data_IF_767041571150
#
_entry.id   IF_767041571150
#
_cell.length_a   1.000
_cell.length_b   1.000
_cell.length_c   1.000
_cell.angle_alpha   90.00
_cell.angle_beta   90.00
_cell.angle_gamma   90.00
#
_symmetry.space_group_name_H-M   'P 1'
#
loop_
_entity.id
_entity.type
_entity.pdbx_description
1 polymer ?
#
# COMPACT_ATOMS: atom_id res chain seq x y z
N UNK A 1 -7.35 -20.45 -1.46
CA UNK A 1 -7.07 -18.93 -2.09
C UNK A 1 -8.28 -18.49 -2.59
N UNK A 2 -9.59 -18.02 -1.33
CA UNK A 2 -10.39 -17.22 -1.05
C UNK A 2 -9.64 -15.67 -1.59
N UNK A 3 -10.92 -15.10 -1.97
CA UNK A 3 -10.42 -14.12 -2.21
C UNK A 3 -10.17 -13.13 -0.82
N UNK A 4 -10.68 -13.40 -0.10
CA UNK A 4 -9.65 -12.57 1.40
C UNK A 4 -8.10 -12.86 1.11
N UNK A 5 -8.29 -14.44 0.88
CA UNK A 5 -6.70 -14.58 1.29
C UNK A 5 -5.62 -13.78 0.19
N UNK A 6 -6.23 -13.64 -1.11
CA UNK A 6 -6.10 -13.11 -2.23
C UNK A 6 -5.90 -11.48 -1.90
N UNK A 7 -6.69 -11.09 -1.14
CA UNK A 7 -6.51 -9.50 -0.48
C UNK A 7 -5.50 -9.30 0.18
N UNK A 8 -5.75 -10.04 1.39
CA UNK A 8 -4.09 -9.77 2.16
C UNK A 8 -3.01 -10.37 1.85
N UNK A 9 -2.96 -11.04 1.11
CA UNK A 9 -1.18 -11.68 0.40
C UNK A 9 -0.91 -10.49 -0.52
N UNK A 10 -1.80 -9.96 -1.44
CA UNK A 10 -1.88 -8.22 -2.11
C UNK A 10 -1.64 -7.14 -1.16
N UNK A 11 -2.02 -7.14 0.06
CA UNK A 11 -1.99 -5.97 0.82
C UNK A 11 -0.26 -6.08 1.30
N UNK A 12 -0.26 -7.11 2.03
CA UNK A 12 1.18 -7.81 2.24
C UNK A 12 2.68 -7.44 0.90
N UNK A 13 2.11 -7.74 -0.11
CA UNK A 13 3.18 -7.21 -1.34
C UNK A 13 3.32 -5.50 -1.44
N UNK A 14 1.81 -5.16 -1.57
CA UNK A 14 2.26 -3.61 -1.74
C UNK A 14 3.03 -2.96 -0.13
N UNK A 15 2.71 -3.39 0.86
CA UNK A 15 2.90 -2.77 2.08
C UNK A 15 4.75 -3.12 1.72
N UNK A 16 5.40 -4.49 1.24
CA UNK A 16 6.83 -4.18 0.96
C UNK A 16 7.20 -3.81 0.20
N UNK A 17 6.37 -3.63 -1.38
CA UNK A 17 6.90 -2.64 -2.19
C UNK A 17 6.91 -1.32 -1.48
N UNK A 18 5.93 -0.39 -0.89
CA UNK A 18 6.41 0.84 -0.29
C UNK A 18 7.64 0.73 0.44
N UNK A 19 7.77 -0.07 1.71
CA UNK A 19 9.19 0.05 2.08
C UNK A 19 10.44 -0.10 1.19
N UNK A 20 10.51 -0.66 0.38
CA UNK A 20 11.48 -0.81 -0.64
C UNK A 20 11.68 0.30 -1.38
N UNK A 21 10.46 0.79 -1.90
CA UNK A 21 10.75 2.55 -2.50
C UNK A 21 11.04 3.48 -1.68
N UNK A 22 10.48 3.66 -0.23
CA UNK A 22 11.02 4.71 0.67
C UNK A 22 12.38 4.25 0.56
N UNK A 23 13.36 3.36 1.14
CA UNK A 23 14.96 2.96 0.63
C UNK A 23 15.54 3.67 -0.34
N UNK A 24 15.06 3.17 -1.79
CA UNK A 24 15.31 3.67 -2.84
C UNK A 24 15.23 5.23 -2.57
N UNK A 25 13.92 5.70 -2.44
CA UNK A 25 14.26 7.13 -2.06
C UNK A 25 14.93 7.92 -1.07
N UNK A 26 15.20 7.46 -0.08
CA UNK A 26 16.64 7.62 0.84
C UNK A 26 17.99 7.67 0.30
N UNK A 27 18.24 7.04 -0.57
CA UNK A 27 19.09 6.38 -0.73
C UNK A 27 19.35 7.64 -2.34
N UNK A 28 18.35 7.58 -2.94
CA UNK A 28 17.99 9.10 -4.34
C UNK A 28 18.63 10.40 -3.38
N UNK A 29 17.70 10.89 -1.99
CA UNK A 29 18.15 11.88 -1.70
C UNK A 29 19.41 12.51 -1.74
N UNK A 30 20.48 11.36 -1.20
CA UNK A 30 21.87 11.02 -0.82
C UNK A 30 22.66 11.38 -2.07
N UNK A 31 22.61 10.74 -3.15
CA UNK A 31 22.98 10.84 -4.65
C UNK A 31 23.15 12.06 -5.40
N UNK A 32 24.07 11.90 -6.38
CA UNK A 32 24.08 13.51 -6.87
C UNK A 32 23.15 13.53 -8.30
N UNK A 33 22.22 13.68 -7.96
CA UNK A 33 20.83 13.42 -9.16
C UNK A 33 20.48 14.83 -8.76
N UNK A 34 19.73 15.62 -10.15
CA UNK A 34 19.53 16.76 -10.10
C UNK A 34 18.38 16.84 -9.10
N UNK A 35 18.18 18.23 -8.29
CA UNK A 35 16.95 18.23 -7.26
C UNK A 35 15.35 18.31 -7.61
N UNK A 36 15.51 18.65 -9.43
CA UNK A 36 14.22 18.85 -9.62
C UNK A 36 13.61 17.22 -9.85
N UNK A 37 14.49 16.34 -10.67
CA UNK A 37 14.00 14.94 -10.62
C UNK A 37 14.25 14.77 -9.64
N UNK A 38 15.04 14.52 -8.08
CA UNK A 38 14.36 14.21 -6.53
C UNK A 38 12.56 14.49 -6.48
N UNK A 39 12.18 16.21 -6.67
CA UNK A 39 11.07 16.66 -6.23
C UNK A 39 10.01 15.79 -7.16
N UNK A 40 10.21 15.58 -8.27
CA UNK A 40 9.31 14.49 -9.19
C UNK A 40 9.06 13.20 -8.75
N UNK A 41 10.44 12.19 -8.23
CA UNK A 41 10.50 11.74 -7.71
C UNK A 41 9.43 11.55 -6.11
N UNK A 42 9.84 12.13 -5.64
CA UNK A 42 9.11 12.24 -4.35
C UNK A 42 7.65 12.72 -4.56
N UNK A 43 7.24 13.45 -5.50
CA UNK A 43 5.42 13.43 -6.06
C UNK A 43 4.99 12.34 -6.13
N UNK A 44 5.63 11.63 -7.09
CA UNK A 44 5.12 10.33 -7.77
C UNK A 44 4.83 9.22 -6.13
N UNK A 45 5.92 9.25 -5.21
CA UNK A 45 5.74 8.28 -4.27
C UNK A 45 4.29 9.10 -3.25
N UNK A 46 4.73 9.95 -3.06
CA UNK A 46 3.43 10.63 -2.07
C UNK A 46 2.06 10.15 -2.94
N UNK A 47 2.01 10.63 -4.31
CA UNK A 47 0.85 10.04 -5.07
C UNK A 47 0.47 8.71 -4.90
N UNK A 48 1.14 7.98 -5.03
CA UNK A 48 1.20 6.52 -4.93
C UNK A 48 0.94 5.78 -3.71
N UNK A 49 1.47 6.41 -2.58
CA UNK A 49 1.22 5.71 -1.26
C UNK A 49 -0.45 6.52 -0.81
N UNK A 50 -0.69 7.86 -1.21
CA UNK A 50 -2.00 8.20 -0.85
C UNK A 50 -3.35 7.19 -1.40
N UNK A 51 -2.49 6.57 -2.62
CA UNK A 51 -3.93 5.75 -3.06
C UNK A 51 -3.37 4.18 -2.63
N UNK A 52 -2.67 4.04 -2.33
CA UNK A 52 -2.28 2.97 -1.46
C UNK A 52 -3.40 3.27 0.01
N UNK A 53 -2.95 3.96 0.46
CA UNK A 53 -3.71 4.41 1.78
C UNK A 53 -5.36 4.07 1.69
N UNK A 54 -6.10 4.82 0.52
CA UNK A 54 -7.43 4.52 0.37
C UNK A 54 -7.65 3.19 -0.22
N UNK A 55 -7.03 2.60 -0.90
CA UNK A 55 -7.60 1.47 -0.92
C UNK A 55 -7.39 0.25 0.10
N UNK A 56 -5.96 0.49 0.81
CA UNK A 56 -6.20 -0.67 2.13
C UNK A 56 -7.31 0.12 2.85
N UNK A 57 -7.96 1.09 3.44
CA UNK A 57 -9.31 1.29 3.78
C UNK A 57 -10.56 0.61 3.38
N UNK A 58 -10.49 0.59 1.88
CA UNK A 58 -11.49 -0.06 1.62
C UNK A 58 -11.53 -1.57 1.39
N UNK A 59 -10.64 -1.92 1.16
CA UNK A 59 -10.09 -3.29 1.43
C UNK A 59 -10.44 -3.98 2.61
N UNK A 60 -10.01 -3.17 3.83
CA UNK A 60 -9.93 -3.57 5.25
C UNK A 60 -11.63 -4.05 5.87
N UNK A 61 -12.28 -2.77 5.21
CA UNK A 61 -13.88 -2.82 5.13
C UNK A 61 -14.51 -4.13 4.17
N UNK A 62 -13.47 -4.62 3.42
CA UNK A 62 -14.68 -6.16 2.29
C UNK A 62 -13.94 -7.15 3.98
N UNK A 63 -12.81 -6.94 4.30
CA UNK A 63 -11.98 -8.04 5.31
C UNK A 63 -13.63 -7.89 6.43
N UNK A 64 -13.41 -7.01 7.18
CA UNK A 64 -14.27 -6.56 8.41
C UNK A 64 -15.89 -7.31 8.17
N UNK A 65 -16.44 -7.54 7.15
CA UNK A 65 -17.57 -7.81 6.54
C UNK A 65 -18.09 -9.48 6.73
N UNK A 66 -17.05 -9.66 6.46
CA UNK A 66 -17.43 -11.23 6.79
C UNK A 66 -17.11 -12.31 7.51
N UNK A 67 -16.38 -11.38 8.58
CA UNK A 67 -16.85 -11.95 9.70
C UNK A 67 -18.20 -11.78 11.00
N UNK A 68 -19.39 -11.39 9.93
CA UNK A 68 -20.84 -11.15 10.41
C UNK A 68 -21.17 -12.11 10.30
N UNK A 69 -21.07 -12.80 9.32
CA UNK A 69 -21.66 -14.24 8.72
C UNK A 69 -21.85 -15.39 9.75
N UNK A 70 -20.99 -15.39 10.53
CA UNK A 70 -20.94 -16.24 11.74
C UNK A 70 -21.82 -16.17 13.27
N UNK A 71 -22.52 -15.01 13.14
CA UNK A 71 -23.36 -14.50 13.96
C UNK A 71 -25.14 -14.19 13.42
N UNK A 72 -25.85 -15.63 13.03
CA UNK A 72 -26.85 -15.60 12.70
C UNK A 72 -27.46 -16.66 12.12
N UNK A 73 -27.26 -17.98 12.31
CA UNK A 73 -28.34 -18.98 11.90
C UNK A 73 -28.57 -19.40 13.58
N UNK A 74 -29.46 -19.41 13.98
CA UNK A 74 -30.55 -20.36 15.03
C UNK A 74 -30.00 -21.38 15.60
#
# INVERSE_FOLDING_TARGET
MTTLEIISRLCGITTGLSEIVRKQQETIERSKVEEAVKEELRQMVDGAERELDVMEYHLRRIVDTDDVEAFGKE
#
